data_IF_070731972586
#
_entry.id   IF_070731972586
#
_cell.length_a   1.000
_cell.length_b   1.000
_cell.length_c   1.000
_cell.angle_alpha   90.00
_cell.angle_beta   90.00
_cell.angle_gamma   90.00
#
_symmetry.space_group_name_H-M   'P 1'
#
loop_
_entity.id
_entity.type
_entity.pdbx_description
1 polymer ?
#
# COMPACT_ATOMS: atom_id res chain seq x y z
N UNK A 1 -15.63 -8.32 -22.40
CA UNK A 1 -14.07 -7.57 -21.71
C UNK A 1 -13.76 -8.20 -20.71
N UNK A 2 -12.63 -8.58 -20.41
CA UNK A 2 -12.41 -9.37 -18.82
C UNK A 2 -11.72 -7.71 -18.20
N UNK A 3 -12.11 -7.29 -17.46
CA UNK A 3 -11.36 -6.03 -16.35
C UNK A 3 -10.25 -7.10 -15.50
N UNK A 4 -8.64 -6.93 -16.02
CA UNK A 4 -8.00 -7.20 -14.93
C UNK A 4 -7.94 -7.06 -13.82
N UNK A 5 -8.01 -8.01 -12.57
CA UNK A 5 -7.92 -7.67 -11.52
C UNK A 5 -6.64 -7.01 -10.86
N UNK A 6 -6.69 -6.18 -10.11
CA UNK A 6 -5.84 -5.58 -9.39
C UNK A 6 -5.41 -6.24 -8.17
N UNK A 7 -4.21 -6.49 -7.69
CA UNK A 7 -3.90 -6.73 -6.53
C UNK A 7 -3.49 -5.71 -5.24
N UNK A 8 -4.25 -5.58 -4.09
CA UNK A 8 -3.74 -4.91 -2.92
C UNK A 8 -2.68 -5.26 -2.85
N UNK A 9 -1.19 -4.17 -2.07
CA UNK A 9 -0.33 -4.58 -1.99
C UNK A 9 0.07 -3.25 -0.64
N UNK A 10 0.89 -3.57 0.24
CA UNK A 10 1.25 -2.65 0.78
C UNK A 10 2.99 -2.90 0.17
N UNK A 11 3.65 -1.59 0.10
CA UNK A 11 4.83 -1.56 -1.13
C UNK A 11 5.69 -0.85 -0.56
N UNK A 12 6.70 -1.27 0.29
CA UNK A 12 7.81 -0.32 0.92
C UNK A 12 9.04 -0.02 0.16
N UNK A 13 9.08 1.16 -0.51
CA UNK A 13 9.94 1.38 -1.77
C UNK A 13 11.22 2.20 -1.59
N UNK A 14 12.30 2.22 -2.38
CA UNK A 14 12.97 2.87 -2.71
C UNK A 14 13.09 4.76 -2.97
N UNK A 15 13.75 5.76 -3.34
CA UNK A 15 14.69 5.56 -2.94
C UNK A 15 15.44 5.30 -1.19
N UNK A 16 14.48 5.72 -0.04
CA UNK A 16 14.80 5.70 1.06
C UNK A 16 14.94 3.92 1.72
N UNK A 17 13.64 3.20 1.06
CA UNK A 17 13.18 2.37 1.69
C UNK A 17 11.79 2.39 3.00
N UNK A 18 12.06 3.86 2.77
CA UNK A 18 10.81 4.19 3.81
C UNK A 18 9.33 4.72 3.67
N UNK A 19 9.34 4.96 2.15
CA UNK A 19 7.71 5.24 1.64
C UNK A 19 7.30 3.79 1.92
N UNK A 20 6.12 3.49 2.55
CA UNK A 20 5.43 2.54 3.05
C UNK A 20 3.89 2.82 2.20
N UNK A 21 3.61 2.34 1.22
CA UNK A 21 2.50 2.83 0.07
C UNK A 21 1.54 1.69 -0.03
N UNK A 22 0.40 1.67 0.42
CA UNK A 22 -0.53 0.88 0.28
C UNK A 22 -1.18 1.18 -1.56
N UNK A 23 -1.29 0.15 -2.37
CA UNK A 23 -1.52 0.47 -3.51
C UNK A 23 -1.42 -0.31 -4.14
N UNK A 24 -2.44 -0.45 -5.33
CA UNK A 24 -2.75 -1.29 -5.80
C UNK A 24 -2.08 -2.06 -7.32
N UNK A 25 -1.56 -2.77 -7.99
CA UNK A 25 -0.48 -3.20 -8.76
C UNK A 25 -1.51 -4.14 -10.10
N UNK A 26 -0.84 -4.69 -11.23
CA UNK A 26 -1.42 -5.61 -11.81
C UNK A 26 -0.80 -6.84 -11.58
N UNK A 27 0.47 -6.28 -11.11
CA UNK A 27 0.75 -7.88 -11.00
C UNK A 27 2.15 -7.87 -9.50
N UNK A 28 2.50 -9.03 -8.67
CA UNK A 28 3.53 -8.41 -7.87
C UNK A 28 5.10 -8.23 -8.38
N UNK A 29 4.68 -7.39 -7.91
CA UNK A 29 6.64 -6.69 -8.17
C UNK A 29 7.77 -7.70 -8.40
N UNK A 30 8.81 -7.83 -8.73
CA UNK A 30 9.96 -8.04 -8.46
C UNK A 30 10.46 -7.30 -7.69
N UNK A 31 11.15 -8.16 -6.57
CA UNK A 31 11.76 -7.24 -5.04
C UNK A 31 13.71 -6.35 -5.74
N UNK A 32 13.29 -5.28 -5.75
CA UNK A 32 14.54 -4.72 -6.71
C UNK A 32 14.11 -4.01 -8.01
N UNK A 33 12.98 -4.17 -8.70
CA UNK A 33 12.45 -3.89 -9.92
C UNK A 33 11.93 -2.83 -9.33
N UNK A 34 11.36 -2.08 -10.40
CA UNK A 34 10.31 -0.54 -10.97
C UNK A 34 9.07 -1.14 -10.28
N UNK A 35 8.38 -0.42 -10.06
CA UNK A 35 6.92 -1.05 -9.75
C UNK A 35 6.10 0.48 -10.03
N UNK A 36 4.95 0.02 -10.67
CA UNK A 36 3.61 1.25 -11.12
C UNK A 36 1.97 0.70 -10.13
N UNK A 37 1.86 1.92 -9.43
CA UNK A 37 1.16 1.82 -8.27
C UNK A 37 -0.03 2.81 -8.87
N UNK A 38 -1.36 1.93 -8.62
CA UNK A 38 -2.57 2.78 -9.01
C UNK A 38 -3.12 2.34 -7.87
N UNK A 39 -3.51 4.12 -7.38
CA UNK A 39 -4.59 3.99 -6.22
C UNK A 39 -3.61 4.09 -4.95
N UNK A 40 -2.39 5.08 -5.17
CA UNK A 40 -1.43 4.76 -4.47
C UNK A 40 -1.46 5.76 -3.09
N UNK A 41 -1.37 5.47 -1.83
CA UNK A 41 -1.98 5.95 -0.88
C UNK A 41 -0.56 5.75 0.11
N UNK A 42 0.08 6.87 0.36
CA UNK A 42 1.76 6.62 1.33
C UNK A 42 0.74 6.75 3.05
N UNK A 43 1.75 5.82 3.72
CA UNK A 43 0.63 6.02 5.21
C UNK A 43 1.91 6.41 5.88
N UNK A 44 1.74 7.54 6.09
CA UNK A 44 2.50 8.67 7.15
C UNK A 44 2.63 8.16 8.49
N UNK A 45 1.40 7.20 8.99
CA UNK A 45 1.32 6.84 10.13
C UNK A 45 0.55 5.64 10.45
N UNK A 46 1.37 4.75 10.85
CA UNK A 46 0.48 3.63 11.69
C UNK A 46 -0.01 3.70 13.03
N UNK A 47 -1.40 3.33 13.57
CA UNK A 47 -1.34 3.66 14.67
C UNK A 47 -0.46 2.03 15.68
N UNK A 48 -0.77 2.17 16.50
CA UNK A 48 0.23 1.06 17.35
C UNK A 48 -1.00 0.01 17.24
N UNK A 49 -2.58 0.37 17.62
CA UNK A 49 -3.90 -0.33 17.32
C UNK A 49 -3.97 -1.46 16.45
N UNK A 50 -3.46 -1.27 14.84
CA UNK A 50 -2.87 -1.68 14.02
C UNK A 50 -2.51 -3.00 14.49
N UNK A 51 -1.08 -3.17 15.32
CA UNK A 51 -0.54 -3.88 15.49
C UNK A 51 0.55 -3.99 14.35
N UNK A 52 1.58 -3.24 14.35
CA UNK A 52 2.30 -2.60 13.71
C UNK A 52 1.98 -3.06 11.96
N UNK A 53 3.24 -2.59 10.90
CA UNK A 53 2.83 -2.87 10.06
C UNK A 53 1.88 -4.04 9.23
N UNK A 54 2.39 -5.29 9.77
CA UNK A 54 1.45 -6.52 9.77
C UNK A 54 0.61 -6.57 9.69
N UNK A 55 0.27 -5.97 11.05
CA UNK A 55 -1.31 -6.19 11.97
C UNK A 55 -1.79 -4.97 10.39
N UNK A 56 -1.46 -4.03 9.97
CA UNK A 56 -2.60 -3.07 9.40
C UNK A 56 -2.41 -4.12 8.17
N UNK A 57 -1.63 -4.51 7.09
CA UNK A 57 -1.89 -5.93 6.69
C UNK A 57 -2.89 -6.52 6.31
N UNK A 58 -2.90 -6.96 7.39
CA UNK A 58 -3.57 -8.56 8.16
C UNK A 58 -5.42 -7.62 8.27
N UNK A 59 -5.25 -6.71 9.36
CA UNK A 59 -6.45 -6.14 9.83
C UNK A 59 -7.07 -4.91 9.79
N UNK A 60 -6.21 -3.65 8.49
CA UNK A 60 -6.66 -3.05 8.17
C UNK A 60 -5.82 -1.85 9.10
N UNK A 61 -6.81 -0.57 8.71
CA UNK A 61 -6.11 0.93 9.95
C UNK A 61 -7.02 0.92 11.05
N UNK A 62 -6.48 1.13 12.17
CA UNK A 62 -6.92 1.61 13.28
C UNK A 62 -6.64 2.96 13.52
N UNK A 63 -7.36 3.66 14.97
CA UNK A 63 -7.20 5.18 15.75
C UNK A 63 -6.70 5.83 14.62
N UNK A 64 -5.36 6.37 15.15
CA UNK A 64 -4.67 7.93 14.27
C UNK A 64 -4.30 7.39 13.11
N UNK A 65 -4.11 6.23 12.49
CA UNK A 65 -3.43 5.96 11.24
C UNK A 65 -4.15 7.10 10.33
N UNK A 66 -2.68 7.41 9.60
CA UNK A 66 -2.87 8.83 8.48
C UNK A 66 -2.33 7.95 7.12
N UNK A 67 -3.37 8.11 6.09
CA UNK A 67 -2.76 7.90 4.98
C UNK A 67 -3.22 9.16 3.82
N UNK A 68 -2.31 9.37 2.63
CA UNK A 68 -2.64 10.00 1.82
C UNK A 68 -4.15 10.25 0.95
N UNK A 69 -4.33 11.32 0.07
CA UNK A 69 -5.43 10.84 -1.52
C UNK A 69 -4.39 10.07 -1.92
N UNK A 70 -5.55 9.13 -2.33
CA UNK A 70 -4.91 8.28 -3.57
C UNK A 70 -4.43 8.76 -5.09
N UNK A 71 -3.08 8.77 -5.42
CA UNK A 71 -2.89 8.72 -6.71
C UNK A 71 -1.97 7.88 -7.15
N UNK A 72 -2.12 7.89 -8.47
CA UNK A 72 -1.11 7.12 -9.50
C UNK A 72 0.50 7.36 -9.41
N UNK A 73 1.32 6.47 -9.25
CA UNK A 73 2.51 6.56 -9.14
C UNK A 73 3.22 5.61 -10.43
N UNK A 74 3.80 6.48 -10.90
CA UNK A 74 4.75 5.48 -12.23
C UNK A 74 5.90 6.30 -12.21
N UNK A 75 7.38 5.51 -12.30
CA UNK A 75 8.55 6.27 -12.60
C UNK A 75 9.28 5.47 -11.81
N UNK A 76 9.95 6.05 -11.17
CA UNK A 76 11.91 5.17 -10.74
C UNK A 76 11.05 4.10 -9.40
N UNK A 77 9.70 4.77 -8.90
CA UNK A 77 10.16 3.76 -7.73
C UNK A 77 10.38 2.27 -7.71
N UNK A 78 11.11 1.86 -6.48
CA UNK A 78 11.99 0.18 -6.77
C UNK A 78 10.85 0.04 -5.40
N UNK A 79 10.54 -1.39 -5.21
CA UNK A 79 9.64 -2.31 -4.71
C UNK A 79 11.28 -2.69 -4.45
N UNK A 80 11.68 -2.13 -2.23
CA UNK A 80 12.31 -3.41 -2.26
C UNK A 80 11.80 -4.17 -1.13
N UNK A 81 10.87 -4.29 -0.51
CA UNK A 81 9.62 -5.53 -0.04
C UNK A 81 8.31 -5.10 -0.01
N UNK A 82 7.35 -6.08 -0.33
CA UNK A 82 5.77 -5.75 0.01
C UNK A 82 5.32 -6.65 0.61
N UNK A 83 3.78 -6.36 1.54
CA UNK A 83 3.04 -6.89 1.65
C UNK A 83 1.83 -7.69 1.45
N UNK A 84 1.06 -8.99 1.17
CA UNK A 84 0.02 -9.18 1.06
C UNK A 84 -1.03 -8.55 1.86
N UNK A 85 -2.53 -7.86 0.88
CA UNK A 85 -3.38 -7.60 2.10
C UNK A 85 -4.72 -8.35 2.06
N UNK A 86 -4.95 -8.50 3.39
CA UNK A 86 -6.31 -9.29 2.76
C UNK A 86 -7.33 -8.56 2.72
N UNK A 87 -8.59 -8.58 1.95
CA UNK A 87 -9.67 -8.04 1.63
C UNK A 87 -10.17 -7.46 2.76
N UNK A 88 -10.58 -7.77 3.85
CA UNK A 88 -10.94 -6.65 5.16
C UNK A 88 -10.17 -5.62 4.89
N UNK A 89 -8.53 -5.47 4.77
CA UNK A 89 -8.19 -4.76 5.28
C UNK A 89 -7.57 -3.60 3.81
N UNK A 90 -7.83 -4.29 2.45
CA UNK A 90 -7.84 -3.52 1.70
C UNK A 90 -8.53 -2.44 1.44
N UNK A 91 -10.12 -3.42 1.73
CA UNK A 91 -11.16 -2.45 1.32
C UNK A 91 -11.38 -1.00 2.86
N UNK A 92 -10.80 -1.38 3.96
CA UNK A 92 -10.98 -0.02 4.70
C UNK A 92 -9.61 0.55 4.36
N UNK A 93 -8.37 0.35 3.67
CA UNK A 93 -7.40 1.17 3.54
C UNK A 93 -7.57 1.84 1.94
N UNK A 94 -8.67 1.63 1.17
CA UNK A 94 -9.17 2.95 0.43
C UNK A 94 -9.82 3.42 0.94
N UNK A 95 -10.86 2.97 1.82
CA UNK A 95 -12.16 4.00 2.42
C UNK A 95 -11.72 5.00 3.23
N UNK A 96 -10.17 4.65 4.03
CA UNK A 96 -9.95 5.24 4.79
C UNK A 96 -9.55 7.19 4.85
N UNK A 97 -10.42 7.95 5.90
CA UNK A 97 -9.87 9.20 5.05
C UNK A 97 -8.52 9.78 4.88
N UNK A 98 -8.56 10.33 3.89
CA UNK A 98 -7.29 11.37 3.51
C UNK A 98 -6.85 12.26 4.46
N UNK A 99 -5.65 12.36 5.21
CA UNK A 99 -4.51 13.10 5.85
C UNK A 99 -4.78 14.78 5.77
#
# INVERSE_FOLDING_TARGET
MTSRKRIPMILCCTPSGRAVLFAEVDKAPELGGPVIMHNARMVLRWSAQCGGLLGLAANGPKGDTKLTAAVDVVGDAVCAQYLTVSETAAEALRRWPAA
#
